data_IF_223337394288
#
_entry.id   IF_223337394288
#
_cell.length_a   1.000
_cell.length_b   1.000
_cell.length_c   1.000
_cell.angle_alpha   90.00
_cell.angle_beta   90.00
_cell.angle_gamma   90.00
#
_symmetry.space_group_name_H-M   'P 1'
#
loop_
_entity.id
_entity.type
_entity.pdbx_description
1 polymer ?
#
# COMPACT_ATOMS: atom_id res chain seq x y z
N UNK A 1 15.57 -35.58 0.41
CA UNK A 1 13.43 -34.72 0.20
C UNK A 1 13.73 -34.35 1.20
N UNK A 2 13.73 -32.99 1.21
CA UNK A 2 14.17 -32.56 2.06
C UNK A 2 13.38 -31.23 2.35
N UNK A 3 11.74 -31.90 3.10
CA UNK A 3 11.04 -31.27 3.67
C UNK A 3 10.74 -29.98 4.91
N UNK A 4 11.80 -28.77 4.59
CA UNK A 4 11.30 -27.74 5.02
C UNK A 4 10.23 -26.79 4.46
N UNK A 5 9.21 -26.84 5.40
CA UNK A 5 7.64 -26.40 5.28
C UNK A 5 8.61 -25.27 5.70
N UNK A 6 9.27 -24.09 4.76
CA UNK A 6 9.68 -22.76 5.52
C UNK A 6 8.30 -21.77 5.71
N UNK A 7 7.90 -21.30 6.47
CA UNK A 7 7.33 -20.34 6.43
C UNK A 7 7.40 -19.00 5.28
N UNK A 8 6.33 -19.12 4.43
CA UNK A 8 6.40 -17.67 3.76
C UNK A 8 5.98 -16.96 4.44
N UNK A 9 6.98 -15.76 4.34
CA UNK A 9 6.62 -13.99 5.21
C UNK A 9 6.26 -13.50 3.77
N UNK A 10 5.37 -12.72 4.33
CA UNK A 10 5.10 -11.74 3.29
C UNK A 10 5.01 -9.97 3.82
N UNK A 11 5.67 -9.13 3.30
CA UNK A 11 5.93 -7.71 3.68
C UNK A 11 4.37 -7.14 3.16
N UNK A 12 3.72 -6.61 3.81
CA UNK A 12 2.56 -5.41 3.13
C UNK A 12 2.55 -4.49 3.95
N UNK A 13 3.05 -3.68 2.50
CA UNK A 13 2.95 -2.15 3.16
C UNK A 13 1.67 -1.53 2.69
N UNK A 14 1.37 -0.53 3.76
CA UNK A 14 0.26 0.48 4.04
C UNK A 14 0.59 1.94 3.99
N UNK A 15 -0.07 2.34 3.27
CA UNK A 15 0.02 4.11 3.15
C UNK A 15 -1.30 5.13 3.01
N UNK A 16 -1.61 5.39 4.29
CA UNK A 16 -2.54 6.61 4.27
C UNK A 16 -2.14 7.76 3.55
N UNK A 17 -3.04 8.68 2.80
CA UNK A 17 -2.41 9.74 2.51
C UNK A 17 -3.23 10.88 2.04
N UNK A 18 -2.80 11.94 2.70
CA UNK A 18 -3.91 13.20 2.33
C UNK A 18 -3.16 14.07 2.30
N UNK A 19 -2.95 14.64 0.67
CA UNK A 19 -2.38 16.41 0.62
C UNK A 19 -1.12 15.92 0.29
N UNK A 20 -0.01 14.98 0.39
CA UNK A 20 1.39 14.40 0.70
C UNK A 20 2.18 14.95 -0.89
N UNK A 21 1.90 15.59 -1.70
CA UNK A 21 2.04 15.65 -3.13
C UNK A 21 3.83 16.05 -3.01
N UNK A 22 4.69 16.22 -1.75
CA UNK A 22 5.94 16.54 -1.78
C UNK A 22 6.48 15.26 -1.36
N UNK A 23 6.16 14.31 -0.61
CA UNK A 23 6.66 12.58 -0.19
C UNK A 23 6.57 11.76 -0.38
N UNK A 24 5.22 12.02 -0.93
CA UNK A 24 4.60 10.66 -0.89
C UNK A 24 5.12 9.41 -2.15
N UNK A 25 5.51 9.91 -2.99
CA UNK A 25 6.35 9.65 -4.13
C UNK A 25 7.58 8.94 -3.23
N UNK A 26 8.56 9.39 -3.21
CA UNK A 26 9.87 8.86 -2.45
C UNK A 26 9.66 7.76 -1.61
N UNK A 27 8.51 8.28 -0.22
CA UNK A 27 7.79 7.21 0.46
C UNK A 27 7.67 5.82 -0.18
N UNK A 28 7.11 5.81 -1.17
CA UNK A 28 6.20 4.21 -1.66
C UNK A 28 7.42 3.96 -2.45
N UNK A 29 8.37 4.48 -3.23
CA UNK A 29 9.87 4.03 -3.73
C UNK A 29 10.58 3.40 -3.01
N UNK A 30 10.65 3.96 -2.16
CA UNK A 30 11.91 3.63 -0.47
C UNK A 30 11.56 2.00 -0.24
N UNK A 31 10.12 2.09 0.07
CA UNK A 31 9.61 0.27 0.19
C UNK A 31 9.69 -0.83 -0.78
N UNK A 32 9.20 0.19 -1.90
CA UNK A 32 8.78 -0.94 -3.29
C UNK A 32 9.97 -2.13 -3.21
N UNK A 33 10.92 -2.05 -2.74
CA UNK A 33 11.89 -3.15 -3.27
C UNK A 33 11.32 -4.30 -2.39
N UNK A 34 11.19 -3.60 -0.92
CA UNK A 34 11.08 -4.60 0.06
C UNK A 34 9.80 -5.25 0.37
N UNK A 35 8.49 -4.68 -0.01
CA UNK A 35 7.01 -4.91 0.32
C UNK A 35 6.68 -6.07 -0.91
N UNK A 36 6.41 -7.00 -0.51
CA UNK A 36 5.68 -8.03 -1.42
C UNK A 36 4.22 -7.16 -1.98
N UNK A 37 3.66 -6.71 -1.02
CA UNK A 37 2.27 -5.75 -1.73
C UNK A 37 2.47 -4.28 -0.77
N UNK A 38 2.15 -2.98 -1.84
CA UNK A 38 1.37 -1.93 -0.95
C UNK A 38 0.44 -1.53 -1.58
N UNK A 39 -0.31 -1.07 -0.51
CA UNK A 39 -1.59 -0.66 -0.28
C UNK A 39 -1.51 1.07 -0.01
N UNK A 40 -2.12 1.79 -0.56
CA UNK A 40 -1.71 3.38 -0.75
C UNK A 40 -3.67 4.12 -0.99
N UNK A 41 -4.02 4.41 0.55
CA UNK A 41 -5.49 4.41 0.47
C UNK A 41 -5.15 6.35 0.63
N UNK A 42 -5.59 6.97 -0.61
CA UNK A 42 -5.99 8.50 -0.51
C UNK A 42 -7.12 8.83 -0.03
N UNK A 43 -7.23 9.62 1.13
CA UNK A 43 -8.16 10.25 1.79
C UNK A 43 -8.50 11.83 0.85
N UNK A 44 -9.13 11.48 -0.02
CA UNK A 44 -9.46 12.18 -1.12
C UNK A 44 -8.71 13.83 -0.79
N UNK A 45 -7.33 13.98 -1.68
CA UNK A 45 -6.65 14.83 -1.58
C UNK A 45 -7.10 15.42 -2.32
N UNK A 46 -6.89 17.17 -2.21
CA UNK A 46 -6.59 18.26 -3.22
C UNK A 46 -5.40 18.47 -3.91
N UNK A 47 -5.02 17.98 -3.81
CA UNK A 47 -3.78 18.58 -4.43
C UNK A 47 -2.98 17.20 -5.38
N UNK A 48 -1.70 16.91 -5.84
CA UNK A 48 -1.61 16.10 -7.01
C UNK A 48 -1.15 15.21 -6.08
N UNK A 49 -1.30 14.58 -4.87
CA UNK A 49 -1.04 13.46 -4.63
C UNK A 49 -1.68 12.38 -5.00
N UNK A 50 -3.20 12.03 -5.42
CA UNK A 50 -4.09 11.27 -6.50
C UNK A 50 -3.04 11.15 -7.79
N UNK A 51 -3.11 12.23 -8.68
CA UNK A 51 -2.23 11.80 -9.55
C UNK A 51 -1.09 10.78 -9.77
N UNK A 52 -0.13 11.23 -8.82
CA UNK A 52 1.16 10.41 -8.15
C UNK A 52 1.25 9.07 -8.17
N UNK A 53 -0.07 9.35 -6.98
CA UNK A 53 -0.06 8.17 -6.98
C UNK A 53 -0.77 7.27 -8.19
N UNK A 54 -1.87 7.77 -8.80
CA UNK A 54 -2.13 6.59 -9.93
C UNK A 54 -0.79 6.36 -10.62
N UNK A 55 -0.25 7.61 -11.28
CA UNK A 55 1.44 6.76 -12.13
C UNK A 55 2.22 5.99 -11.27
N UNK A 56 2.00 6.13 -10.09
CA UNK A 56 2.84 4.57 -9.33
C UNK A 56 2.52 3.32 -9.04
N UNK A 57 1.16 3.56 -9.33
CA UNK A 57 -0.03 2.38 -9.49
C UNK A 57 0.29 1.79 -11.17
N UNK A 58 0.89 2.63 -11.98
CA UNK A 58 1.00 1.80 -13.54
C UNK A 58 2.55 1.23 -13.54
N UNK A 59 3.63 2.00 -12.48
CA UNK A 59 5.06 1.95 -12.60
C UNK A 59 5.33 0.54 -11.38
N UNK A 60 4.55 0.14 -10.95
CA UNK A 60 4.89 -0.97 -9.66
C UNK A 60 3.32 -1.66 -9.81
N UNK A 61 3.60 -2.90 -10.15
CA UNK A 61 2.35 -4.26 -10.29
C UNK A 61 2.31 -4.64 -9.08
N UNK A 62 2.97 -4.04 -8.39
CA UNK A 62 2.18 -4.50 -6.77
C UNK A 62 2.18 -3.63 -5.69
N UNK A 63 1.80 -2.19 -6.82
CA UNK A 63 0.94 -1.04 -6.05
C UNK A 63 -0.59 -1.02 -5.97
N UNK A 64 -1.72 -1.14 -5.06
CA UNK A 64 -2.99 -0.78 -5.13
C UNK A 64 -2.92 0.54 -4.43
N UNK A 65 -3.80 1.52 -5.39
CA UNK A 65 -4.32 2.85 -5.13
C UNK A 65 -5.78 2.73 -4.29
N UNK A 66 -6.38 3.42 -3.99
CA UNK A 66 -7.67 3.53 -3.42
C UNK A 66 -8.41 4.94 -2.88
N UNK A 67 -8.97 5.50 -3.31
CA UNK A 67 -9.36 6.50 -2.64
C UNK A 67 -11.02 6.52 -1.80
N UNK A 68 -11.08 7.67 -0.74
CA UNK A 68 -12.00 6.84 -0.08
C UNK A 68 -12.10 8.19 1.06
N UNK A 69 -13.36 8.55 1.56
CA UNK A 69 -13.29 9.22 2.72
C UNK A 69 -13.63 8.98 3.77
N UNK A 70 -13.53 7.15 3.83
CA UNK A 70 -13.39 6.46 5.34
C UNK A 70 -12.25 6.00 5.49
N UNK A 71 -11.88 6.48 7.20
CA UNK A 71 -10.71 6.18 7.70
C UNK A 71 -11.24 4.50 7.92
N UNK A 72 -12.12 4.18 8.18
CA UNK A 72 -12.07 2.61 8.70
C UNK A 72 -11.56 1.51 7.10
N UNK A 73 -11.77 2.36 6.18
CA UNK A 73 -11.35 1.44 4.70
C UNK A 73 -9.83 0.65 4.82
N UNK A 74 -9.49 1.34 5.91
CA UNK A 74 -7.74 1.31 6.24
C UNK A 74 -7.59 -0.58 6.65
N UNK A 75 -8.45 -0.23 7.71
CA UNK A 75 -8.35 -1.46 8.47
C UNK A 75 -9.34 -2.61 7.26
N UNK A 76 -10.04 -2.79 6.67
CA UNK A 76 -10.39 -3.73 5.74
C UNK A 76 -9.87 -3.88 4.56
N UNK A 77 -8.87 -3.30 4.05
CA UNK A 77 -7.32 -3.80 3.36
C UNK A 77 -6.47 -4.61 4.04
N UNK A 78 -6.94 -4.55 5.36
CA UNK A 78 -5.80 -5.62 6.21
C UNK A 78 -6.89 -6.53 6.68
N UNK A 79 -7.89 -6.89 6.70
CA UNK A 79 -8.57 -7.64 7.30
C UNK A 79 -8.73 -9.35 6.71
N UNK A 80 -7.85 -9.41 5.17
CA UNK A 80 -7.49 -10.75 4.76
C UNK A 80 -5.86 -10.86 5.15
N UNK A 81 -5.13 -10.15 6.12
CA UNK A 81 -3.95 -9.95 6.48
C UNK A 81 -4.06 -10.67 7.72
N UNK A 82 -4.81 -10.19 8.81
CA UNK A 82 -5.73 -10.06 10.43
C UNK A 82 -6.04 -11.25 10.68
N UNK A 83 -4.50 -12.06 11.33
CA UNK A 83 -5.21 -13.45 11.48
C UNK A 83 -6.67 -13.61 12.11
N UNK A 84 -7.64 -14.47 11.66
CA UNK A 84 -8.59 -15.04 12.50
C UNK A 84 -8.30 -15.38 14.12
N UNK A 85 -8.92 -15.10 15.01
CA UNK A 85 -8.73 -14.71 15.97
C UNK A 85 -10.03 -15.77 16.52
#
# INVERSE_FOLDING_TARGET
>A
MDDHGGLIVQFVGIVLVHNEDVFVERAIRNVAAFCDRIYAVDQLSNDRTPEILRRLARELDHLTVQRSSDAGDSHRVLEPYAGNS
#
